data_IF_381297595671
#
_entry.id   IF_381297595671
#
_cell.length_a   1.000
_cell.length_b   1.000
_cell.length_c   1.000
_cell.angle_alpha   90.00
_cell.angle_beta   90.00
_cell.angle_gamma   90.00
#
_symmetry.space_group_name_H-M   'P 1'
#
loop_
_entity.id
_entity.type
_entity.pdbx_description
1 polymer ?
#
# COMPACT_ATOMS: atom_id res chain seq x y z
N UNK A 1 38.73 10.67 14.54
CA UNK A 1 37.02 11.33 14.55
C UNK A 1 36.51 11.18 15.58
N UNK A 2 35.95 12.14 16.21
CA UNK A 2 35.35 12.80 17.43
C UNK A 2 33.94 12.46 16.98
N UNK A 3 33.54 10.83 17.93
CA UNK A 3 31.99 9.92 17.63
C UNK A 3 31.27 11.48 18.81
N UNK A 4 30.47 11.74 18.42
CA UNK A 4 29.41 12.61 19.28
C UNK A 4 28.02 11.40 19.49
N UNK A 5 28.12 10.99 20.32
CA UNK A 5 26.62 10.30 20.66
C UNK A 5 25.90 11.53 21.79
N UNK A 6 24.69 11.60 20.81
CA UNK A 6 24.06 12.15 21.68
C UNK A 6 22.80 11.49 22.14
N UNK A 7 22.74 11.11 23.75
CA UNK A 7 21.78 10.38 24.30
C UNK A 7 20.62 11.29 25.01
N UNK A 8 19.26 10.73 24.15
CA UNK A 8 18.50 11.73 25.00
C UNK A 8 17.79 11.01 26.70
N UNK A 9 18.79 11.32 28.15
CA UNK A 9 18.80 10.86 28.75
C UNK A 9 17.38 10.43 29.41
N UNK A 10 16.35 11.62 29.48
CA UNK A 10 15.03 11.59 29.79
C UNK A 10 13.83 10.71 28.95
N UNK A 11 14.07 9.78 27.80
CA UNK A 11 13.50 9.48 26.72
C UNK A 11 12.71 8.30 27.85
N UNK A 12 11.17 8.34 28.40
CA UNK A 12 10.50 7.34 28.81
C UNK A 12 9.61 7.05 27.69
N UNK A 13 10.18 5.54 27.37
CA UNK A 13 8.97 5.18 26.33
C UNK A 13 7.54 5.04 27.07
N UNK A 14 6.41 6.18 26.17
CA UNK A 14 4.81 5.98 26.95
C UNK A 14 4.05 4.80 26.18
N UNK A 15 3.65 4.10 27.56
CA UNK A 15 2.47 3.38 27.69
C UNK A 15 1.88 3.48 26.34
N UNK A 16 1.60 2.36 24.99
CA UNK A 16 1.11 2.22 23.89
C UNK A 16 -0.89 2.38 24.33
N UNK A 17 -1.25 3.53 23.83
CA UNK A 17 -2.76 4.12 23.56
C UNK A 17 -3.59 2.62 22.84
N UNK A 18 -4.28 2.27 24.30
CA UNK A 18 -4.84 1.00 23.93
C UNK A 18 -6.27 1.49 22.93
N UNK A 19 -6.75 0.47 21.57
CA UNK A 19 -7.86 0.67 21.13
C UNK A 19 -8.43 -0.62 20.51
N UNK A 20 -9.22 -0.54 20.59
CA UNK A 20 -10.33 -1.95 19.96
C UNK A 20 -11.21 -1.33 18.85
N UNK A 21 -11.22 -2.09 17.96
CA UNK A 21 -12.09 -2.65 16.80
C UNK A 21 -12.76 -3.70 16.43
N UNK A 22 -14.02 -3.90 15.42
CA UNK A 22 -14.52 -4.87 14.98
C UNK A 22 -13.30 -5.43 13.80
N UNK A 23 -12.53 -4.54 13.16
CA UNK A 23 -11.84 -4.87 11.76
C UNK A 23 -10.68 -3.78 12.20
N UNK A 24 -9.44 -4.41 12.00
CA UNK A 24 -8.47 -3.67 11.66
C UNK A 24 -7.66 -3.95 10.08
N UNK A 25 -7.69 -3.12 9.15
CA UNK A 25 -6.78 -2.80 8.19
C UNK A 25 -5.69 -2.46 8.37
N UNK A 26 -4.78 -3.13 8.14
CA UNK A 26 -3.54 -3.08 7.72
C UNK A 26 -2.71 -2.74 6.47
N UNK A 27 -2.60 -1.59 5.72
CA UNK A 27 -1.73 -0.96 4.58
C UNK A 27 -3.62 -0.18 4.35
N UNK A 28 -2.96 0.87 3.64
CA UNK A 28 -4.08 1.68 2.74
C UNK A 28 -3.81 2.00 1.51
N UNK A 29 -3.22 1.04 0.81
CA UNK A 29 -3.42 1.02 -0.92
C UNK A 29 -4.64 0.81 -1.20
N UNK A 30 -4.68 0.73 -2.37
CA UNK A 30 -5.89 0.64 -3.08
C UNK A 30 -7.04 -1.04 -2.59
N UNK A 31 -6.53 -2.26 -2.22
CA UNK A 31 -7.18 -3.04 -2.17
C UNK A 31 -7.54 -2.62 -0.21
N UNK A 32 -7.17 -1.96 0.45
CA UNK A 32 -6.89 -1.98 2.08
C UNK A 32 -7.95 -1.25 2.06
N UNK A 33 -7.43 0.04 1.19
CA UNK A 33 -8.66 1.44 1.27
C UNK A 33 -10.41 1.12 1.03
N UNK A 34 -10.27 0.12 -0.32
CA UNK A 34 -11.77 -0.59 -0.26
C UNK A 34 -12.15 -1.30 0.62
N UNK A 35 -11.61 -2.07 1.59
CA UNK A 35 -11.85 -3.08 2.03
C UNK A 35 -12.00 -2.72 3.62
N UNK A 36 -11.56 -1.11 3.96
CA UNK A 36 -11.36 -0.33 5.61
C UNK A 36 -13.07 0.15 4.81
N UNK A 37 -13.28 0.54 4.24
CA UNK A 37 -14.63 1.53 3.47
C UNK A 37 -15.48 0.53 3.33
N UNK A 38 -15.59 -0.80 2.58
CA UNK A 38 -16.60 -1.92 2.90
C UNK A 38 -16.73 -2.33 4.42
N UNK A 39 -16.21 -2.62 4.97
CA UNK A 39 -16.65 -3.20 6.50
C UNK A 39 -16.89 -1.66 7.54
N UNK A 40 -16.42 -0.63 6.75
CA UNK A 40 -17.14 0.33 8.10
C UNK A 40 -18.68 0.36 7.34
N UNK A 41 -19.01 0.90 5.90
CA UNK A 41 -20.24 1.07 5.34
C UNK A 41 -21.40 -0.49 5.93
N UNK A 42 -20.52 -1.76 6.06
CA UNK A 42 -21.54 -2.41 6.73
C UNK A 42 -21.76 -2.72 7.92
N UNK A 43 -21.02 -1.44 8.82
CA UNK A 43 -21.37 -1.18 10.41
C UNK A 43 -20.42 -1.34 11.15
N UNK A 44 -19.24 -2.43 10.82
CA UNK A 44 -18.10 -2.27 11.87
C UNK A 44 -17.47 -0.94 11.99
N UNK A 45 -16.99 -1.25 13.43
CA UNK A 45 -16.08 -0.05 13.83
C UNK A 45 -14.66 -0.53 13.08
N UNK A 46 -14.26 -0.10 12.29
CA UNK A 46 -13.05 -0.10 11.74
C UNK A 46 -11.88 0.78 11.35
N UNK A 47 -10.66 0.21 11.94
CA UNK A 47 -9.41 0.79 11.66
C UNK A 47 -8.81 0.63 10.41
N UNK A 48 -8.35 1.75 9.59
CA UNK A 48 -7.57 1.29 8.58
C UNK A 48 -6.16 2.46 8.96
N UNK A 49 -4.77 1.58 8.93
CA UNK A 49 -3.73 1.86 9.28
C UNK A 49 -2.80 1.73 7.56
N UNK A 50 -2.00 3.38 7.96
CA UNK A 50 -1.39 3.43 6.57
C UNK A 50 -0.02 3.97 6.98
N UNK A 51 1.23 3.68 6.35
CA UNK A 51 2.49 3.93 6.80
C UNK A 51 2.86 5.24 6.50
N UNK A 52 2.16 5.20 5.15
CA UNK A 52 2.24 6.64 4.23
C UNK A 52 1.29 8.11 4.67
N UNK A 53 1.63 9.22 4.35
CA UNK A 53 1.01 9.96 4.51
C UNK A 53 -0.40 9.95 3.83
N UNK A 54 -0.49 9.61 2.70
CA UNK A 54 -1.54 9.66 1.81
C UNK A 54 -2.24 7.71 0.94
N UNK A 55 -3.14 7.89 1.42
CA UNK A 55 -3.97 6.62 0.48
C UNK A 55 -3.87 6.20 -0.85
N UNK A 56 -3.82 4.93 -1.41
CA UNK A 56 -3.49 4.28 -2.59
C UNK A 56 -2.20 3.26 -3.24
N UNK A 57 -1.81 3.56 -1.88
CA UNK A 57 -0.11 3.01 -2.01
C UNK A 57 0.13 3.42 -3.71
N UNK A 58 0.60 2.24 -4.80
CA UNK A 58 1.34 2.67 -6.05
C UNK A 58 0.32 3.39 -6.75
N UNK A 59 -1.15 3.42 -6.53
CA UNK A 59 -2.19 4.54 -7.19
C UNK A 59 -2.05 5.86 -6.33
N UNK A 60 -1.02 6.35 -5.56
CA UNK A 60 -1.18 7.33 -4.89
C UNK A 60 -0.05 8.24 -5.91
N UNK A 61 0.25 9.49 -5.47
CA UNK A 61 0.95 10.58 -5.48
C UNK A 61 2.47 10.56 -5.60
N UNK A 62 2.64 9.68 -5.01
CA UNK A 62 3.33 9.04 -4.77
C UNK A 62 4.45 8.01 -5.54
N UNK A 63 3.75 7.24 -5.98
CA UNK A 63 4.62 6.62 -7.61
C UNK A 63 4.07 6.47 -8.48
N UNK A 64 2.31 7.14 -8.29
CA UNK A 64 2.09 7.84 -9.39
C UNK A 64 1.59 6.31 -10.83
N UNK A 65 1.33 5.41 -10.39
CA UNK A 65 0.58 4.57 -11.13
C UNK A 65 -1.12 4.41 -11.17
N UNK A 66 -0.99 4.34 -12.79
CA UNK A 66 -2.56 4.48 -12.55
C UNK A 66 -3.40 3.17 -12.33
N UNK A 67 -4.54 3.27 -11.86
CA UNK A 67 -5.33 2.32 -11.78
C UNK A 67 -5.74 1.54 -13.05
N UNK A 68 -5.35 0.50 -13.51
CA UNK A 68 -6.35 0.10 -14.76
C UNK A 68 -7.20 -1.18 -14.27
N UNK A 69 -6.96 -2.32 -13.40
CA UNK A 69 -7.80 -2.87 -12.60
C UNK A 69 -8.38 -3.57 -14.21
N UNK A 70 -9.92 -3.74 -14.19
CA UNK A 70 -11.12 -4.49 -14.92
C UNK A 70 -10.76 -3.78 -16.40
N UNK A 71 -10.44 -2.60 -16.52
CA UNK A 71 -10.69 -1.58 -17.91
C UNK A 71 -9.50 -2.21 -18.90
N UNK A 72 -9.93 -3.15 -19.40
CA UNK A 72 -8.94 -4.38 -20.66
C UNK A 72 -9.47 -3.45 -21.63
N UNK A 73 -8.28 -2.44 -22.42
CA UNK A 73 -8.26 -1.54 -23.38
C UNK A 73 -8.30 -2.72 -24.64
N UNK A 74 -8.07 -4.29 -24.21
CA UNK A 74 -7.78 -5.14 -25.69
C UNK A 74 -9.36 -5.14 -26.16
N UNK A 75 -10.02 -3.89 -26.52
CA UNK A 75 -11.36 -4.53 -27.40
C UNK A 75 -12.45 -4.63 -26.50
N UNK A 76 -12.64 -4.59 -25.20
CA UNK A 76 -13.47 -4.49 -24.69
C UNK A 76 -13.64 -2.70 -24.00
N UNK A 77 -14.48 -1.86 -24.85
CA UNK A 77 -14.45 -0.54 -23.92
C UNK A 77 -15.10 -0.53 -23.30
N UNK A 78 -16.08 -0.97 -22.44
CA UNK A 78 -17.15 -0.88 -21.58
C UNK A 78 -16.27 -2.02 -20.23
N UNK A 79 -15.36 -2.47 -20.58
CA UNK A 79 -14.94 -3.65 -19.31
C UNK A 79 -14.23 -2.12 -18.45
N UNK A 80 -14.95 -2.42 -16.60
CA UNK A 80 -14.21 -1.39 -15.61
C UNK A 80 -14.47 -2.04 -14.66
N UNK A 81 -13.85 -1.27 -13.74
CA UNK A 81 -13.82 -1.85 -12.25
C UNK A 81 -15.14 -1.17 -11.45
N UNK A 82 -16.07 -1.75 -10.59
CA UNK A 82 -17.25 -1.68 -9.73
C UNK A 82 -17.17 -1.35 -8.18
N UNK A 83 -18.06 -0.94 -7.56
CA UNK A 83 -17.81 -1.06 -6.37
C UNK A 83 -17.66 0.44 -5.61
N UNK A 84 -16.58 0.09 -4.98
CA UNK A 84 -16.12 1.41 -4.40
C UNK A 84 -15.16 2.47 -5.13
N UNK A 85 -14.34 1.37 -5.72
CA UNK A 85 -13.58 1.64 -6.66
C UNK A 85 -14.03 2.61 -7.90
N UNK A 86 -15.06 1.86 -8.61
CA UNK A 86 -15.92 2.98 -9.33
C UNK A 86 -16.27 4.05 -9.06
N UNK A 87 -17.09 3.91 -7.50
CA UNK A 87 -17.28 5.78 -6.80
C UNK A 87 -16.65 6.70 -6.64
N UNK A 88 -14.98 5.99 -6.35
CA UNK A 88 -13.68 7.17 -6.03
C UNK A 88 -13.08 7.34 -7.74
N UNK A 89 -13.22 6.72 -8.33
CA UNK A 89 -12.99 6.71 -10.19
C UNK A 89 -14.15 8.15 -10.43
N UNK A 90 -15.18 7.79 -10.28
CA UNK A 90 -16.38 8.64 -10.57
C UNK A 90 -16.13 10.25 -10.47
N UNK A 91 -16.02 9.89 -8.95
CA UNK A 91 -15.99 11.48 -7.74
C UNK A 91 -14.66 11.95 -8.36
N UNK A 92 -13.43 11.14 -8.71
CA UNK A 92 -11.75 11.87 -9.38
C UNK A 92 -12.63 12.29 -10.57
N UNK A 93 -13.02 11.76 -11.57
CA UNK A 93 -13.33 12.37 -12.86
C UNK A 93 -13.86 13.74 -12.97
N UNK A 94 -15.33 14.22 -11.84
CA UNK A 94 -15.81 15.10 -11.39
C UNK A 94 -15.03 16.19 -10.98
N UNK A 95 -14.16 16.14 -10.01
CA UNK A 95 -13.16 16.84 -8.93
C UNK A 95 -12.03 17.47 -9.87
N UNK A 96 -11.32 16.28 -10.92
CA UNK A 96 -10.05 16.19 -11.35
C UNK A 96 -9.84 16.42 -12.77
N UNK A 97 -10.30 17.48 -13.48
CA UNK A 97 -10.38 18.07 -14.54
C UNK A 97 -8.98 17.60 -15.27
N UNK A 98 -7.88 18.22 -14.90
CA UNK A 98 -5.73 17.83 -15.13
C UNK A 98 -5.51 17.05 -14.95
N UNK A 99 -6.24 15.81 -14.27
CA UNK A 99 -6.00 14.69 -13.68
C UNK A 99 -4.63 14.56 -12.82
N UNK A 100 -4.06 15.08 -11.68
CA UNK A 100 -3.47 15.90 -10.85
C UNK A 100 -3.28 14.64 -9.86
N UNK A 101 -2.52 14.16 -9.69
CA UNK A 101 -2.45 12.99 -8.29
C UNK A 101 -2.74 13.47 -6.91
N UNK A 102 -2.70 14.80 -6.65
CA UNK A 102 -2.60 15.34 -5.64
C UNK A 102 -4.40 15.97 -5.53
N UNK A 103 -4.50 15.64 -6.34
CA UNK A 103 -6.46 15.56 -6.35
C UNK A 103 -6.56 14.32 -5.98
N UNK A 104 -6.11 13.64 -6.69
CA UNK A 104 -6.55 11.68 -6.87
C UNK A 104 -6.67 11.65 -5.06
N UNK A 105 -5.12 11.92 -4.58
CA UNK A 105 -4.78 11.78 -3.21
C UNK A 105 -5.93 12.26 -2.31
N UNK A 106 -6.55 13.34 -2.37
CA UNK A 106 -8.10 14.20 -2.24
C UNK A 106 -9.00 13.47 -1.77
N UNK A 107 -9.33 12.79 -2.77
CA UNK A 107 -10.23 12.06 -3.22
C UNK A 107 -10.51 10.75 -2.47
N UNK A 108 -9.23 10.32 -2.62
CA UNK A 108 -9.20 8.94 -1.66
C UNK A 108 -9.32 9.44 -0.20
N UNK A 109 -8.74 10.09 0.20
CA UNK A 109 -8.60 10.62 1.57
C UNK A 109 -10.31 11.39 2.22
N UNK A 110 -10.68 12.09 1.26
CA UNK A 110 -12.30 12.48 1.48
C UNK A 110 -13.13 11.35 1.77
N UNK A 111 -12.87 10.16 0.63
CA UNK A 111 -13.87 9.09 0.83
C UNK A 111 -13.83 8.30 2.22
N UNK A 112 -12.66 8.23 2.56
CA UNK A 112 -11.98 7.80 3.83
C UNK A 112 -12.82 8.61 4.67
N UNK A 113 -12.15 9.57 5.21
CA UNK A 113 -13.06 10.14 5.70
C UNK A 113 -14.45 10.49 5.89
N UNK A 114 -15.15 10.66 5.14
CA UNK A 114 -16.93 10.62 4.99
C UNK A 114 -17.48 9.39 5.51
N UNK A 115 -16.38 8.51 5.76
CA UNK A 115 -17.01 7.14 5.95
C UNK A 115 -17.19 6.74 7.34
N UNK A 116 -18.39 6.53 7.97
CA UNK A 116 -18.97 6.66 9.46
C UNK A 116 -18.48 5.54 9.77
N UNK A 117 -18.30 5.38 10.59
CA UNK A 117 -17.41 4.24 11.75
C UNK A 117 -15.99 3.65 10.99
N UNK A 118 -15.52 4.10 10.29
CA UNK A 118 -14.05 4.41 9.98
C UNK A 118 -12.79 5.28 10.57
N UNK A 119 -12.28 4.99 11.45
CA UNK A 119 -10.88 5.69 12.08
C UNK A 119 -9.80 5.56 11.47
N UNK A 120 -9.10 6.72 10.87
CA UNK A 120 -7.99 6.64 10.26
C UNK A 120 -6.47 6.84 10.94
N UNK A 121 -6.00 6.04 10.53
CA UNK A 121 -4.20 6.37 10.99
C UNK A 121 -3.15 6.46 9.88
N UNK A 122 -2.76 7.65 9.47
CA UNK A 122 -1.79 7.93 8.57
C UNK A 122 -0.48 7.87 9.22
N UNK A 123 0.20 7.67 8.49
CA UNK A 123 1.96 7.98 8.81
C UNK A 123 2.12 6.89 10.00
N UNK A 124 1.29 6.07 9.76
CA UNK A 124 1.47 4.69 11.43
C UNK A 124 1.92 3.46 10.69
N UNK A 125 2.85 3.28 11.51
CA UNK A 125 3.23 1.77 11.13
C UNK A 125 3.44 0.37 11.90
N UNK A 126 3.24 -0.73 11.87
CA UNK A 126 2.54 -1.39 12.45
C UNK A 126 4.11 -2.26 12.56
N UNK A 127 4.53 -2.12 13.72
CA UNK A 127 5.53 -2.85 14.53
C UNK A 127 6.07 -3.93 15.40
N UNK A 128 5.17 -4.46 15.57
CA UNK A 128 4.68 -5.32 16.33
C UNK A 128 3.03 -6.14 16.34
N UNK A 129 3.18 -7.63 16.22
CA UNK A 129 2.44 -8.56 16.30
C UNK A 129 2.16 -8.94 17.20
N UNK A 130 1.04 -9.20 18.06
CA UNK A 130 0.85 -10.59 18.99
C UNK A 130 0.12 -11.76 18.64
N UNK A 131 0.69 -12.66 18.44
CA UNK A 131 -0.21 -13.90 18.08
C UNK A 131 0.12 -15.52 18.69
N UNK A 132 -0.43 -16.36 18.65
CA UNK A 132 -0.12 -17.35 19.33
C UNK A 132 0.07 -18.37 18.06
N UNK A 133 -0.01 -18.00 16.58
CA UNK A 133 -0.31 -18.83 15.35
C UNK A 133 -1.38 -19.18 14.92
N UNK A 134 -2.79 -19.27 15.72
CA UNK A 134 -3.74 -18.90 15.64
C UNK A 134 -4.72 -17.97 14.86
N UNK A 135 -4.29 -16.96 16.18
CA UNK A 135 -5.24 -15.88 16.36
C UNK A 135 -4.22 -14.89 16.66
N UNK A 136 -4.88 -13.46 15.75
CA UNK A 136 -4.01 -12.38 16.37
C UNK A 136 -4.76 -11.89 17.55
N UNK A 137 -4.08 -11.43 18.49
CA UNK A 137 -4.51 -10.94 19.88
C UNK A 137 -4.29 -9.34 20.29
N UNK A 138 -3.13 -8.96 19.02
CA UNK A 138 -3.75 -7.46 18.91
C UNK A 138 -1.68 -6.91 18.26
N UNK A 139 -2.11 -5.60 17.12
CA UNK A 139 -1.05 -5.54 16.62
C UNK A 139 -0.75 -4.06 17.58
N UNK A 140 0.54 -3.67 17.07
CA UNK A 140 0.90 -2.50 18.23
C UNK A 140 1.87 -1.53 16.65
N UNK A 141 1.42 -0.17 16.59
CA UNK A 141 1.65 0.56 15.57
C UNK A 141 2.42 2.01 15.82
N UNK A 142 3.30 2.52 15.34
CA UNK A 142 3.75 3.81 15.64
C UNK A 142 3.09 4.96 14.86
N UNK A 143 2.90 6.08 15.56
CA UNK A 143 2.33 7.32 14.61
C UNK A 143 3.83 8.42 14.64
N UNK A 144 4.37 8.08 13.32
CA UNK A 144 5.47 9.38 13.55
C UNK A 144 5.55 10.96 14.06
N UNK A 145 3.95 11.15 13.04
CA UNK A 145 3.43 12.76 13.43
C UNK A 145 3.03 13.10 15.14
N UNK A 146 2.72 12.13 15.75
CA UNK A 146 2.20 12.64 17.09
C UNK A 146 3.16 11.45 18.72
N UNK A 147 4.11 10.99 17.73
CA UNK A 147 5.10 10.59 18.43
C UNK A 147 4.61 9.27 19.09
N UNK A 148 3.28 8.83 18.73
CA UNK A 148 2.59 7.80 19.73
C UNK A 148 2.06 6.54 19.03
N UNK A 149 2.62 5.53 20.30
CA UNK A 149 2.64 3.42 19.71
C UNK A 149 1.10 3.86 20.55
N UNK A 150 0.12 2.90 19.21
CA UNK A 150 -1.34 2.22 19.62
C UNK A 150 -0.75 0.89 19.54
N UNK A 151 -1.49 0.30 20.63
CA UNK A 151 -1.51 -0.97 20.83
C UNK A 151 -3.51 -1.32 20.60
N UNK A 152 -3.55 -2.35 19.47
CA UNK A 152 -5.07 -2.18 18.47
C UNK A 152 -5.50 -3.51 18.79
N UNK A 153 -6.70 -4.13 19.35
CA UNK A 153 -7.16 -4.92 19.12
C UNK A 153 -8.68 -5.51 18.06
N UNK A 154 -8.45 -6.73 17.66
CA UNK A 154 -9.83 -6.41 16.52
C UNK A 154 -10.20 -8.19 16.66
N UNK A 155 -11.11 -7.94 16.27
CA UNK A 155 -12.01 -9.57 15.90
C UNK A 155 -11.83 -10.16 14.55
N UNK A 156 -11.40 -8.83 13.65
CA UNK A 156 -10.84 -9.51 12.39
C UNK A 156 -9.32 -8.46 11.92
N UNK A 157 -8.69 -9.07 11.20
CA UNK A 157 -7.31 -8.41 10.82
C UNK A 157 -7.56 -8.64 9.42
N UNK A 158 -7.04 -7.87 8.63
CA UNK A 158 -6.87 -7.20 7.02
C UNK A 158 -5.61 -7.36 6.85
N UNK A 159 -4.85 -7.86 5.96
CA UNK A 159 -3.52 -7.58 5.51
C UNK A 159 -3.88 -7.14 4.09
N UNK A 160 -3.00 -6.07 4.02
CA UNK A 160 -3.06 -5.16 2.70
C UNK A 160 -1.66 -4.38 2.47
N UNK A 161 -0.58 -5.07 3.55
CA UNK A 161 0.31 -4.18 3.43
C UNK A 161 1.47 -4.09 2.45
N UNK A 162 0.93 -4.92 1.12
CA UNK A 162 1.68 -5.34 -0.09
C UNK A 162 2.92 -6.12 -0.29
N UNK A 163 3.43 -6.14 1.08
CA UNK A 163 4.45 -7.24 1.30
C UNK A 163 3.82 -8.75 2.09
N UNK A 164 2.39 -8.72 2.63
CA UNK A 164 1.92 -9.34 3.52
C UNK A 164 2.55 -9.55 5.06
N UNK A 165 3.53 -8.51 5.35
CA UNK A 165 3.78 -8.11 6.58
C UNK A 165 3.02 -8.49 7.84
N UNK A 166 1.75 -8.24 8.01
CA UNK A 166 0.80 -8.78 9.14
C UNK A 166 0.76 -10.32 9.04
N UNK A 167 0.54 -11.00 7.97
CA UNK A 167 0.70 -11.91 7.95
C UNK A 167 2.19 -12.59 8.52
N UNK A 168 3.08 -12.64 8.10
CA UNK A 168 4.37 -12.64 8.45
C UNK A 168 4.35 -13.07 9.39
N UNK A 169 4.16 -11.94 10.25
CA UNK A 169 4.60 -11.59 11.30
C UNK A 169 3.38 -12.21 12.82
N UNK A 170 2.30 -12.46 12.34
CA UNK A 170 1.40 -13.57 12.87
C UNK A 170 1.58 -14.92 12.67
N UNK A 171 2.65 -14.99 11.82
CA UNK A 171 3.53 -16.51 11.73
C UNK A 171 2.54 -17.50 10.92
N UNK A 172 1.62 -17.07 9.78
CA UNK A 172 0.97 -17.54 8.55
C UNK A 172 1.97 -17.93 7.84
N UNK A 173 1.81 -19.34 7.47
CA UNK A 173 1.77 -19.96 5.93
C UNK A 173 2.28 -18.97 4.66
N UNK A 174 3.18 -18.60 4.54
CA UNK A 174 3.43 -18.01 2.93
C UNK A 174 4.36 -18.53 2.00
N UNK A 175 4.55 -17.84 0.64
CA UNK A 175 5.15 -18.68 -0.32
C UNK A 175 5.60 -17.05 -1.18
N UNK A 176 7.29 -17.60 -1.71
CA UNK A 176 7.69 -16.14 -2.48
C UNK A 176 7.90 -16.87 -3.54
N UNK A 177 8.39 -16.03 -4.62
CA UNK A 177 8.07 -16.55 -6.52
C UNK A 177 6.53 -16.77 -6.89
N UNK A 178 7.51 -17.78 -7.67
CA UNK A 178 6.09 -18.62 -8.38
C UNK A 178 6.12 -20.03 -8.40
N UNK A 179 4.94 -20.49 -8.63
CA UNK A 179 4.95 -21.82 -8.37
C UNK A 179 4.95 -22.77 -9.74
N UNK A 180 5.18 -23.75 -9.53
CA UNK A 180 5.06 -24.39 -11.11
C UNK A 180 3.77 -25.02 -11.65
N UNK A 181 3.28 -25.55 -12.56
CA UNK A 181 2.56 -26.31 -13.30
C UNK A 181 1.99 -27.20 -11.95
N UNK A 182 2.47 -27.69 -11.76
CA UNK A 182 1.59 -29.19 -10.96
C UNK A 182 1.20 -28.62 -9.53
N UNK A 183 1.27 -27.38 -8.92
CA UNK A 183 0.75 -27.16 -7.75
C UNK A 183 -1.19 -26.77 -7.66
N UNK A 184 -1.13 -26.16 -9.02
CA UNK A 184 -2.32 -25.53 -8.97
C UNK A 184 -3.28 -26.36 -10.82
N UNK A 185 -1.86 -27.07 -11.57
CA UNK A 185 -3.15 -27.38 -13.01
C UNK A 185 -2.94 -26.06 -13.64
N UNK A 186 -2.45 -25.28 -13.51
CA UNK A 186 -2.67 -23.75 -14.20
C UNK A 186 -1.44 -23.66 -15.77
N UNK A 187 -2.51 -23.71 -16.65
CA UNK A 187 -1.83 -24.14 -18.38
C UNK A 187 0.00 -23.03 -18.22
N UNK A 188 -0.91 -21.86 -17.98
CA UNK A 188 0.50 -20.44 -18.10
C UNK A 188 1.46 -20.85 -17.02
N UNK A 189 1.24 -21.77 -16.20
CA UNK A 189 2.07 -21.65 -15.22
C UNK A 189 3.79 -21.89 -15.59
N UNK A 190 4.82 -22.01 -15.09
CA UNK A 190 6.19 -22.30 -15.04
C UNK A 190 6.18 -23.90 -14.79
N UNK A 191 7.07 -24.63 -15.69
CA UNK A 191 7.55 -25.87 -15.71
C UNK A 191 7.87 -26.22 -14.36
N UNK A 192 8.54 -25.37 -13.66
CA UNK A 192 9.64 -25.38 -12.24
C UNK A 192 9.14 -24.27 -11.37
N UNK A 193 9.24 -24.46 -10.05
CA UNK A 193 9.22 -23.52 -8.79
C UNK A 193 10.28 -22.39 -9.27
N UNK A 194 9.83 -21.04 -9.26
CA UNK A 194 11.23 -20.16 -9.31
C UNK A 194 11.10 -19.26 -7.80
N UNK A 195 11.68 -18.54 -7.56
CA UNK A 195 12.03 -17.51 -6.68
C UNK A 195 11.98 -16.22 -6.57
N UNK A 196 12.08 -15.89 -8.52
CA UNK A 196 11.52 -14.55 -8.97
C UNK A 196 10.56 -14.04 -8.66
N UNK A 197 10.39 -12.33 -8.24
CA UNK A 197 9.61 -11.74 -8.24
C UNK A 197 9.12 -11.06 -9.21
N UNK A 198 8.42 -10.14 -9.04
CA UNK A 198 8.19 -8.61 -10.59
C UNK A 198 9.04 -7.77 -10.20
N UNK A 199 9.92 -7.37 -10.71
CA UNK A 199 10.92 -6.32 -11.43
C UNK A 199 10.68 -5.05 -10.72
N UNK A 200 11.60 -4.33 -9.56
CA UNK A 200 11.41 -3.28 -9.44
C UNK A 200 11.25 -2.32 -10.56
N UNK A 201 10.68 -1.44 -10.72
CA UNK A 201 10.02 -0.02 -11.24
C UNK A 201 10.27 1.21 -10.82
N UNK A 202 11.41 2.12 -12.12
CA UNK A 202 11.34 3.16 -11.71
C UNK A 202 10.34 3.93 -12.39
N UNK A 203 9.41 4.83 -11.76
CA UNK A 203 8.21 5.63 -12.90
C UNK A 203 9.20 7.23 -13.53
N UNK A 204 8.95 7.56 -14.01
CA UNK A 204 9.80 9.36 -14.27
C UNK A 204 8.56 9.78 -15.55
N UNK A 205 8.67 10.89 -15.27
CA UNK A 205 7.71 12.19 -16.21
C UNK A 205 8.50 12.61 -17.44
N UNK A 206 8.18 12.17 -18.89
CA UNK A 206 9.00 12.75 -19.83
C UNK A 206 7.76 13.88 -21.01
N UNK A 207 8.88 14.68 -21.52
CA UNK A 207 8.05 15.42 -22.57
C UNK A 207 9.02 15.52 -23.65
N UNK A 208 7.92 15.72 -24.63
CA UNK A 208 8.34 15.84 -26.38
C UNK A 208 8.99 17.29 -26.00
N UNK A 209 9.77 17.26 -26.50
CA UNK A 209 10.37 19.22 -27.00
C UNK A 209 10.12 19.49 -28.00
N UNK A 210 9.62 18.69 -28.84
CA UNK A 210 9.21 19.16 -30.38
C UNK A 210 10.80 18.91 -31.36
N UNK A 211 12.12 18.76 -30.70
CA UNK A 211 13.44 18.89 -31.21
C UNK A 211 14.18 18.19 -30.30
N UNK A 212 15.36 17.81 -31.09
CA UNK A 212 15.81 16.98 -30.41
C UNK A 212 16.63 17.66 -29.17
N UNK A 213 16.92 17.20 -28.21
CA UNK A 213 18.05 17.69 -26.88
C UNK A 213 19.19 16.55 -26.52
N UNK A 214 20.11 17.64 -26.55
CA UNK A 214 21.83 16.64 -26.43
C UNK A 214 21.75 15.71 -25.02
N UNK A 215 21.55 14.42 -25.02
CA UNK A 215 21.88 13.32 -23.62
C UNK A 215 23.42 13.74 -22.77
N UNK A 216 23.06 14.16 -21.87
CA UNK A 216 24.43 14.15 -21.45
C UNK A 216 25.01 12.93 -19.87
N UNK A 217 24.86 12.33 -20.17
CA UNK A 217 25.52 11.06 -19.36
C UNK A 217 26.18 11.67 -17.85
N UNK A 218 25.19 11.44 -16.55
CA UNK A 218 25.56 12.08 -15.44
C UNK A 218 26.85 10.95 -15.03
N UNK A 219 28.02 11.36 -14.45
CA UNK A 219 29.04 10.49 -13.78
C UNK A 219 28.99 9.34 -13.45
N UNK A 220 28.00 9.12 -12.57
CA UNK A 220 26.98 7.64 -11.25
C UNK A 220 26.54 7.20 -12.24
N UNK A 221 25.93 7.34 -13.78
CA UNK A 221 25.34 6.50 -14.24
C UNK A 221 25.79 5.48 -14.74
N UNK A 222 25.66 4.26 -14.77
CA UNK A 222 26.34 3.08 -15.52
C UNK A 222 25.89 2.94 -16.92
N UNK A 223 27.04 2.44 -17.76
CA UNK A 223 26.68 2.41 -19.26
C UNK A 223 26.69 0.96 -19.62
N UNK A 224 25.11 0.42 -20.69
CA UNK A 224 25.88 -0.49 -20.94
C UNK A 224 25.59 -0.68 -22.26
N UNK A 225 25.71 -1.76 -22.96
CA UNK A 225 26.63 -2.30 -24.02
C UNK A 225 25.25 -3.44 -24.63
N UNK A 226 25.02 -3.58 -25.95
CA UNK A 226 24.13 -4.95 -25.94
C UNK A 226 24.31 -6.09 -26.02
N UNK A 227 25.83 -6.06 -25.09
CA UNK A 227 25.90 -7.41 -24.78
C UNK A 227 25.79 -7.85 -22.98
N UNK A 228 25.54 -6.42 -22.82
CA UNK A 228 24.76 -6.34 -20.88
C UNK A 228 23.50 -6.84 -20.44
N UNK A 229 22.68 -6.17 -22.11
CA UNK A 229 21.18 -6.64 -22.14
C UNK A 229 20.17 -7.79 -22.91
#
# INVERSE_FOLDING_TARGET
>A
MKEYIHEISDYKEKEPIKKKYDVIVVGGGMSGLCAAIASARNGAHTAIIQERSVFGGNGSSEIRMHVAGASCHWGKENAVETGIMMEMQLHNQYLNYDHNFSIWDGVLWSTAMETKHLDVYLNTVMIRVKSDGSEIQWVECYQSTTESTYRMQANVYIDATGNGSLGYFAGAEYRFGCEDKAAYHEPSARDQVSGETMGNTIMFNARDTGHPVKFVKPEWAYTFDEDDL
#
